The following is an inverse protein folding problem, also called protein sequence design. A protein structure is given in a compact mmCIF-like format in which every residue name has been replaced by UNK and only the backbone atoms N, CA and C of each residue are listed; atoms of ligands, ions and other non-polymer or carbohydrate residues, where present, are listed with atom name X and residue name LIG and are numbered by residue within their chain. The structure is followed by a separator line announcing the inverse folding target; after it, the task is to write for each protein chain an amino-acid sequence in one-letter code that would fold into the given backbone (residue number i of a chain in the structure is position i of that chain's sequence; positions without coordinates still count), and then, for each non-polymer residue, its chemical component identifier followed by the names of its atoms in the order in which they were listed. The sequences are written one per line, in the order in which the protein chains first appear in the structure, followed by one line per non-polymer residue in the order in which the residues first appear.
data_IF_636993730444
#
_entry.id   IF_636993730444
#
_cell.length_a   1.000
_cell.length_b   1.000
_cell.length_c   1.000
_cell.angle_alpha   90.00
_cell.angle_beta   90.00
_cell.angle_gamma   90.00
#
_symmetry.space_group_name_H-M   'P 1'
#
loop_
_entity.id
_entity.type
_entity.pdbx_description
1 polymer ?
#
# COMPACT_ATOMS: atom_id res chain seq x y z
N UNK A 1 -23.34 4.33 24.78
CA UNK A 1 -23.25 5.88 24.39
C UNK A 1 -21.94 5.84 24.19
N UNK A 2 -21.33 5.28 22.99
CA UNK A 2 -19.87 4.75 22.47
C UNK A 2 -20.64 5.59 20.55
N UNK A 3 -21.88 6.00 20.37
CA UNK A 3 -21.76 6.32 19.03
C UNK A 3 -21.53 8.34 18.68
N UNK A 4 -21.33 8.80 19.79
CA UNK A 4 -21.23 10.42 19.30
C UNK A 4 -20.07 10.66 19.25
N UNK A 5 -19.03 9.89 19.69
CA UNK A 5 -17.56 10.27 19.35
C UNK A 5 -17.12 9.78 18.33
N UNK A 6 -17.58 9.11 16.88
CA UNK A 6 -17.36 8.64 15.98
C UNK A 6 -17.74 10.03 15.02
N UNK A 7 -19.09 10.82 15.56
CA UNK A 7 -19.59 11.79 14.26
C UNK A 7 -18.36 12.82 14.70
N UNK A 8 -17.90 13.05 15.04
CA UNK A 8 -16.74 14.33 15.38
C UNK A 8 -15.20 13.98 14.94
N UNK A 9 -14.79 12.63 14.56
CA UNK A 9 -14.03 11.74 13.94
C UNK A 9 -13.93 12.22 12.72
N UNK A 10 -15.19 11.69 11.86
CA UNK A 10 -15.06 11.56 10.65
C UNK A 10 -15.92 12.92 10.16
N UNK A 11 -15.44 13.85 9.31
CA UNK A 11 -16.50 14.49 8.16
C UNK A 11 -16.84 13.46 6.95
N UNK A 12 -18.05 13.00 7.02
CA UNK A 12 -18.56 12.63 5.80
C UNK A 12 -17.68 12.47 4.52
N UNK A 13 -17.38 13.89 4.47
CA UNK A 13 -16.69 14.34 2.93
C UNK A 13 -14.86 13.44 3.12
N UNK A 14 -14.49 13.49 3.97
CA UNK A 14 -13.53 12.21 4.44
C UNK A 14 -13.55 11.05 4.20
N UNK A 15 -14.45 10.26 4.91
CA UNK A 15 -15.31 8.56 4.91
C UNK A 15 -15.58 8.12 3.20
N UNK A 16 -16.22 9.08 2.75
CA UNK A 16 -16.40 8.43 1.28
C UNK A 16 -15.13 8.36 0.52
N UNK A 17 -14.15 9.31 0.35
CA UNK A 17 -13.00 9.12 -0.85
C UNK A 17 -12.07 7.88 -0.43
N UNK A 18 -11.82 7.54 1.12
CA UNK A 18 -11.44 6.39 1.79
C UNK A 18 -12.09 5.14 1.33
N UNK A 19 -13.64 5.12 1.27
CA UNK A 19 -14.56 4.10 1.17
C UNK A 19 -13.92 3.89 -0.69
N UNK A 20 -14.10 4.67 -0.92
CA UNK A 20 -14.68 4.44 -2.82
C UNK A 20 -12.37 4.09 -2.66
N UNK A 21 -11.38 4.47 -2.03
CA UNK A 21 -10.01 4.03 -2.35
C UNK A 21 -10.16 2.63 -1.87
N UNK A 22 -10.94 2.06 -0.82
CA UNK A 22 -10.45 0.89 -0.09
C UNK A 22 -11.20 -0.27 -1.17
N UNK A 23 -12.68 0.20 -1.82
CA UNK A 23 -13.55 -0.52 -2.81
C UNK A 23 -12.60 -0.43 -4.03
N UNK A 24 -11.78 0.16 -4.53
CA UNK A 24 -11.10 -0.08 -5.22
C UNK A 24 -9.91 -1.17 -5.00
N UNK A 25 -8.89 -1.14 -4.48
CA UNK A 25 -8.16 -2.17 -3.62
C UNK A 25 -9.07 -3.69 -3.28
N UNK A 26 -10.39 -3.76 -3.00
CA UNK A 26 -10.97 -4.74 -3.12
C UNK A 26 -11.40 -5.65 -4.24
N UNK A 27 -11.59 -4.69 -5.55
CA UNK A 27 -11.73 -5.31 -6.91
C UNK A 27 -10.16 -6.24 -7.08
N UNK A 28 -8.87 -5.50 -6.84
CA UNK A 28 -8.24 -6.22 -7.53
C UNK A 28 -7.45 -6.87 -6.65
N UNK A 29 -7.14 -7.37 -5.15
CA UNK A 29 -7.13 -7.96 -4.03
C UNK A 29 -8.23 -8.07 -3.23
N UNK A 30 -8.93 -9.08 -3.16
CA UNK A 30 -10.59 -8.66 -1.96
C UNK A 30 -9.66 -9.77 -0.78
N UNK A 31 -8.76 -10.48 -0.81
CA UNK A 31 -8.21 -11.19 -0.05
C UNK A 31 -7.09 -10.28 1.01
N UNK A 32 -6.73 -9.60 0.62
CA UNK A 32 -5.99 -9.01 1.23
C UNK A 32 -6.06 -8.34 2.52
N UNK A 33 -4.59 -8.31 3.21
CA UNK A 33 -5.24 -8.06 4.95
C UNK A 33 -5.02 -6.81 5.16
N UNK A 34 -5.38 -5.57 5.98
CA UNK A 34 -5.62 -4.54 6.19
C UNK A 34 -4.07 -4.04 6.57
N UNK A 35 -3.00 -5.31 7.16
CA UNK A 35 -1.90 -5.08 7.60
C UNK A 35 -0.91 -4.82 6.54
N UNK A 36 -1.39 -6.15 5.35
CA UNK A 36 -0.32 -6.35 4.08
C UNK A 36 -0.95 -5.21 3.30
N UNK A 37 -1.80 -4.07 2.99
CA UNK A 37 -2.21 -3.26 2.70
C UNK A 37 -1.25 -2.33 3.28
N UNK A 38 -1.55 -2.17 4.42
CA UNK A 38 -1.02 -0.73 4.70
C UNK A 38 0.53 -0.97 4.38
N UNK A 39 1.20 -2.25 4.65
CA UNK A 39 2.82 -2.44 4.20
C UNK A 39 3.15 -2.12 2.98
N UNK A 40 2.20 -2.21 1.54
CA UNK A 40 2.20 -2.19 0.15
C UNK A 40 2.12 -0.76 0.50
N UNK A 41 1.17 0.19 0.79
CA UNK A 41 1.07 1.36 0.87
C UNK A 41 2.27 2.22 1.45
N UNK A 42 2.96 1.86 2.32
CA UNK A 42 4.22 2.21 2.95
C UNK A 42 5.25 2.18 2.00
N UNK A 43 5.40 0.79 0.92
CA UNK A 43 6.32 0.36 0.20
C UNK A 43 5.83 1.81 -0.76
N UNK A 44 4.93 1.55 -1.07
CA UNK A 44 4.51 2.55 -2.29
C UNK A 44 5.32 4.36 -2.51
N UNK A 45 4.90 4.74 -1.25
CA UNK A 45 5.39 5.73 -0.26
C UNK A 45 6.87 5.68 -0.70
N UNK A 46 7.78 4.95 0.10
CA UNK A 46 9.59 4.49 0.10
C UNK A 46 9.76 4.83 -1.56
N UNK A 47 9.46 3.26 -2.20
CA UNK A 47 10.08 3.03 -3.61
C UNK A 47 9.08 3.75 -4.32
N UNK A 48 9.34 5.09 -4.50
CA UNK A 48 8.63 5.74 -5.40
C UNK A 48 9.84 6.31 -6.27
N UNK A 49 11.10 6.73 -5.75
CA UNK A 49 11.85 7.05 -7.00
C UNK A 49 12.81 6.26 -6.69
N UNK A 50 13.33 5.17 -5.38
CA UNK A 50 14.45 4.14 -5.85
C UNK A 50 13.15 2.52 -5.48
N UNK A 51 14.41 1.36 -6.06
CA UNK A 51 13.90 0.34 -5.26
C UNK A 51 14.42 0.33 -3.91
N UNK A 52 13.67 -0.18 -3.30
CA UNK A 52 14.04 -0.32 -1.99
C UNK A 52 14.19 -1.44 -1.03
N UNK A 53 15.31 -1.87 -0.21
CA UNK A 53 16.06 -3.19 0.23
C UNK A 53 14.62 -3.97 1.17
N UNK A 54 14.83 -5.10 1.48
CA UNK A 54 13.76 -5.29 2.91
C UNK A 54 13.82 -4.94 4.03
N UNK A 55 15.91 -4.68 4.27
CA UNK A 55 16.01 -4.18 5.42
C UNK A 55 15.31 -2.62 5.53
N UNK A 56 15.71 -1.82 4.53
CA UNK A 56 15.01 -0.37 4.82
C UNK A 56 13.70 -0.51 5.28
N UNK A 57 12.71 -1.51 4.96
CA UNK A 57 11.47 -1.61 4.94
C UNK A 57 11.54 -2.24 5.98
N UNK A 58 11.77 -3.00 6.89
CA UNK A 58 11.49 -3.83 8.26
C UNK A 58 11.88 -2.45 9.51
N UNK A 59 13.16 -1.40 9.01
CA UNK A 59 13.25 -0.30 10.00
C UNK A 59 12.18 0.68 9.93
N UNK A 60 11.71 1.01 8.58
CA UNK A 60 10.38 2.14 8.42
C UNK A 60 8.75 1.43 8.61
N UNK A 61 8.46 0.70 8.30
CA UNK A 61 7.11 -0.15 8.93
C UNK A 61 7.58 -0.38 10.26
N UNK A 62 8.78 -0.14 10.92
CA UNK A 62 8.82 -1.04 12.61
C UNK A 62 8.16 -2.72 12.59
N UNK A 63 8.56 -2.91 11.66
CA UNK A 63 7.82 -5.21 11.69
C UNK A 63 9.04 -5.54 11.59
N UNK A 64 9.22 -6.95 12.68
CA UNK A 64 9.88 -8.08 12.26
C UNK A 64 10.16 -8.06 10.44
N UNK A 65 11.90 -8.41 10.13
CA UNK A 65 11.74 -9.02 9.23
C UNK A 65 10.99 -9.93 8.44
N UNK A 66 10.96 -11.07 9.29
CA UNK A 66 10.13 -12.40 9.23
C UNK A 66 8.75 -12.37 8.55
N UNK A 67 8.10 -11.12 9.01
CA UNK A 67 6.88 -10.67 9.13
C UNK A 67 6.70 -9.86 8.16
N UNK A 68 7.67 -8.98 7.61
CA UNK A 68 7.66 -7.90 6.69
C UNK A 68 7.88 -9.18 5.26
N UNK A 69 8.54 -10.21 5.43
CA UNK A 69 9.00 -11.11 4.59
C UNK A 69 7.54 -11.26 4.04
N UNK A 70 6.83 -12.09 4.90
CA UNK A 70 5.61 -12.90 4.41
C UNK A 70 4.98 -11.74 3.83
N UNK A 71 4.52 -10.80 4.29
CA UNK A 71 3.41 -9.75 3.55
C UNK A 71 4.31 -9.95 1.83
N UNK A 72 5.56 -9.42 1.95
CA UNK A 72 6.73 -9.14 0.35
C UNK A 72 5.69 -10.37 -0.61
N UNK A 73 5.85 -11.51 0.28
CA UNK A 73 5.54 -12.36 -0.22
C UNK A 73 3.90 -12.61 -0.98
N UNK A 74 3.60 -12.09 -0.30
CA UNK A 74 1.63 -11.99 -0.72
C UNK A 74 2.12 -11.35 -1.59
N UNK A 75 2.50 -9.96 -1.22
CA UNK A 75 2.38 -8.76 -2.68
C UNK A 75 2.84 -9.41 -3.50
N UNK A 76 4.08 -9.75 -3.61
CA UNK A 76 4.59 -9.95 -4.72
C UNK A 76 3.89 -11.11 -6.05
N UNK A 77 4.36 -12.03 -6.77
CA UNK A 77 4.23 -13.35 -7.61
C UNK A 77 4.02 -14.36 -6.95
N UNK A 78 4.58 -14.28 -5.44
CA UNK A 78 4.28 -15.46 -4.26
C UNK A 78 5.13 -16.43 -4.49
N UNK A 79 5.19 -17.95 -4.64
CA UNK A 79 5.27 -19.06 -5.10
C UNK A 79 4.47 -19.71 -5.46
N UNK A 80 4.96 -20.89 -6.10
CA UNK A 80 3.80 -22.21 -6.52
C UNK A 80 2.99 -22.39 -6.10
N UNK A 81 2.89 -22.67 -4.83
CA UNK A 81 1.69 -22.91 -3.74
C UNK A 81 0.92 -22.17 -3.51
N UNK A 82 1.34 -20.47 -3.52
CA UNK A 82 0.51 -19.51 -2.63
C UNK A 82 0.86 -18.51 -3.74
N UNK A 83 0.50 -18.36 -5.13
CA UNK A 83 0.21 -17.53 -5.96
C UNK A 83 -0.12 -15.95 -4.74
N UNK A 84 1.24 -14.80 -5.30
CA UNK A 84 0.47 -13.77 -4.73
C UNK A 84 0.10 -12.89 -5.48
N UNK A 85 -0.04 -11.56 -5.47
CA UNK A 85 -0.94 -10.81 -5.90
C UNK A 85 -0.52 -9.97 -6.86
N UNK A 86 0.73 -9.95 -7.22
CA UNK A 86 1.71 -9.71 -8.36
C UNK A 86 1.82 -7.73 -8.53
N UNK A 87 1.73 -7.46 -6.90
CA UNK A 87 1.85 -5.76 -7.04
C UNK A 87 3.07 -5.10 -6.59
N UNK A 88 4.30 -6.70 -6.18
CA UNK A 88 5.82 -6.08 -6.35
C UNK A 88 6.13 -7.42 -7.03
N UNK A 89 7.51 -6.05 -7.13
CA UNK A 89 8.42 -7.02 -8.08
C UNK A 89 9.80 -7.48 -7.34
N UNK A 90 10.24 -8.39 -7.47
CA UNK A 90 11.80 -8.71 -6.34
C UNK A 90 12.62 -8.31 -7.86
N UNK A 91 13.64 -7.64 -7.79
CA UNK A 91 14.90 -7.37 -8.76
C UNK A 91 15.99 -7.52 -7.60
N UNK A 92 17.08 -8.38 -8.78
CA UNK A 92 18.14 -8.35 -8.02
C UNK A 92 19.55 -7.16 -8.16
N UNK A 93 19.74 -6.60 -7.51
CA UNK A 93 20.77 -5.30 -8.27
C UNK A 93 21.84 -6.15 -7.74
N UNK A 94 22.22 -5.99 -9.19
CA UNK A 94 23.51 -6.68 -10.28
C UNK A 94 25.04 -6.00 -9.59
N UNK A 95 25.14 -4.87 -8.78
CA UNK A 95 26.38 -4.32 -8.30
C UNK A 95 26.23 -4.84 -7.08
N UNK A 96 25.40 -4.75 -5.92
CA UNK A 96 25.37 -4.88 -4.32
C UNK A 96 25.00 -6.29 -4.17
N UNK A 97 24.57 -7.33 -5.36
CA UNK A 97 23.74 -8.55 -5.11
C UNK A 97 23.32 -8.68 -3.80
N UNK A 98 22.51 -7.49 -3.69
CA UNK A 98 20.70 -7.58 -2.78
C UNK A 98 19.49 -7.73 -3.48
N UNK A 99 18.91 -8.26 -3.35
CA UNK A 99 17.36 -8.50 -3.57
C UNK A 99 16.48 -6.76 -3.13
N UNK A 100 16.23 -6.13 -3.91
CA UNK A 100 15.75 -5.07 -3.57
C UNK A 100 13.90 -5.34 -4.66
N UNK A 101 12.96 -4.07 -3.77
CA UNK A 101 11.28 -4.51 -3.85
C UNK A 101 11.40 -3.24 -4.58
N UNK A 102 10.30 -3.67 -5.71
CA UNK A 102 9.74 -2.51 -6.60
C UNK A 102 8.32 -2.52 -6.87
N UNK A 103 7.73 -1.38 -7.23
CA UNK A 103 5.99 -1.73 -7.31
C UNK A 103 6.39 -2.45 -9.12
N UNK A 104 5.24 -3.24 -9.11
CA UNK A 104 5.15 -4.12 -10.62
C UNK A 104 4.10 -2.49 -11.19
N UNK A 105 3.76 -3.14 -12.46
CA UNK A 105 2.69 -2.25 -13.04
C UNK A 105 1.50 -2.19 -12.51
N UNK A 106 1.05 -3.63 -12.05
CA UNK A 106 -0.31 -4.07 -11.10
C UNK A 106 -0.11 -3.00 -10.27
N UNK A 107 0.85 -3.27 -9.17
CA UNK A 107 1.27 -2.09 -8.09
C UNK A 107 0.65 -0.67 -8.39
N UNK A 108 1.68 -0.22 -9.55
CA UNK A 108 1.04 1.12 -9.64
C UNK A 108 -0.18 1.68 -10.26
N UNK A 109 -0.56 0.78 -11.13
CA UNK A 109 -1.87 1.41 -11.42
C UNK A 109 -3.22 0.55 -10.33
N UNK A 110 -2.89 0.04 -9.44
CA UNK A 110 -3.61 -0.18 -8.00
C UNK A 110 -3.60 1.34 -6.87
N UNK A 111 -2.22 1.80 -6.70
CA UNK A 111 -1.96 2.83 -6.00
C UNK A 111 -2.57 3.84 -6.60
N UNK A 112 -2.60 4.04 -7.96
CA UNK A 112 -2.87 5.12 -9.09
C UNK A 112 -4.46 5.03 -8.36
N UNK A 113 -5.36 3.88 -9.04
CA UNK A 113 -6.70 3.65 -8.12
C UNK A 113 -7.02 4.13 -7.16
N UNK A 114 -6.29 4.10 -6.16
CA UNK A 114 -6.87 4.31 -5.05
C UNK A 114 -6.18 5.65 -4.50
N UNK A 115 -5.49 6.38 -4.97
CA UNK A 115 -4.68 7.75 -4.85
C UNK A 115 -5.93 8.67 -5.58
N UNK A 116 -6.34 8.68 -6.82
CA UNK A 116 -7.28 8.91 -7.47
C UNK A 116 -8.48 9.64 -6.46
N UNK A 117 -9.03 9.07 -5.50
CA UNK A 117 -10.64 9.52 -5.17
C UNK A 117 -9.85 10.57 -3.56
N UNK A 118 -9.04 10.19 -3.47
CA UNK A 118 -8.06 10.95 -2.13
C UNK A 118 -7.46 12.02 -2.82
N UNK A 119 -7.37 11.79 -3.68
CA UNK A 119 -6.31 13.37 -3.94
C UNK A 119 -7.62 14.96 -4.74
N UNK A 120 -8.89 14.21 -4.84
CA UNK A 120 -9.75 14.86 -5.03
C UNK A 120 -10.03 15.88 -3.50
N UNK A 121 -10.22 14.99 -2.20
CA UNK A 121 -10.26 16.16 -1.38
C UNK A 121 -8.82 17.20 -0.73
N UNK A 122 -7.74 16.79 -1.12
CA UNK A 122 -6.40 17.62 -1.28
C UNK A 122 -6.62 19.00 -1.98
N UNK A 123 -7.57 18.69 -2.98
CA UNK A 123 -7.60 20.20 -4.16
C UNK A 123 -9.34 20.97 -3.76
N UNK A 124 -9.99 19.88 -2.73
CA UNK A 124 -11.29 20.88 -2.90
C UNK A 124 -10.87 21.72 -1.64
N UNK A 125 -9.98 20.72 -0.21
CA UNK A 125 -9.53 22.24 0.61
C UNK A 125 -8.63 23.11 0.51
N UNK A 126 -8.14 23.09 -0.72
CA UNK A 126 -7.15 24.07 -1.13
C UNK A 126 -7.74 25.65 -1.42
N UNK A 127 -9.25 25.41 -1.94
CA UNK A 127 -9.68 26.45 -2.60
C UNK A 127 -10.15 27.92 -1.41
N UNK A 128 -9.75 27.07 -0.11
CA UNK A 128 -10.48 27.87 0.97
C UNK A 128 -9.09 28.73 1.37
N UNK A 129 -8.57 29.46 1.21
CA UNK A 129 -7.68 30.39 1.82
C UNK A 129 -7.26 31.61 1.27
#
# INVERSE_FOLDING_TARGET
MFFFYLDRLTRESEILPLRTALAAARQVVPDISVATLATFLELAAKARDEPVTTREMSTACAIPYPRLMRHIEVLAEGSRRSPGHGLLEKVMNTVDRRAEIKLSLKGHRLLAAMAAPLCAIAEGGRRVR
#
